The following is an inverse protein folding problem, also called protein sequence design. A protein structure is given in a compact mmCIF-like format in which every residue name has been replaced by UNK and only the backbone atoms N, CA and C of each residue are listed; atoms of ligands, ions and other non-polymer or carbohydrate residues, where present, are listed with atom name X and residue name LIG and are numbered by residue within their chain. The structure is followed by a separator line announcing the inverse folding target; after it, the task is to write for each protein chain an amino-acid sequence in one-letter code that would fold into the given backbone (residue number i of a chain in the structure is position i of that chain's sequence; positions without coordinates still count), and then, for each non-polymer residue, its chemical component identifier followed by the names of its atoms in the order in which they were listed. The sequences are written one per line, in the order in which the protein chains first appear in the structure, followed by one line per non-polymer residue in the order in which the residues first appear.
data_IF_885270563589
#
_entry.id   IF_885270563589
#
_cell.length_a   1.000
_cell.length_b   1.000
_cell.length_c   1.000
_cell.angle_alpha   90.00
_cell.angle_beta   90.00
_cell.angle_gamma   90.00
#
_symmetry.space_group_name_H-M   'P 1'
#
loop_
_entity.id
_entity.type
_entity.pdbx_description
1 polymer ?
#
# COMPACT_ATOMS: atom_id res chain seq x y z
N UNK A 1 7.27 1.48 -20.41
CA UNK A 1 7.10 2.67 -19.63
C UNK A 1 6.04 4.01 -19.75
N UNK A 2 5.94 3.84 -20.72
CA UNK A 2 4.77 5.44 -21.26
C UNK A 2 3.75 4.67 -21.54
N UNK A 3 3.34 3.18 -21.62
CA UNK A 3 1.86 2.75 -21.79
C UNK A 3 1.39 3.10 -20.11
N UNK A 4 1.98 2.32 -19.38
CA UNK A 4 2.10 2.20 -18.00
C UNK A 4 1.55 3.35 -17.17
N UNK A 5 2.14 4.34 -17.97
CA UNK A 5 2.12 5.93 -17.38
C UNK A 5 0.79 6.55 -17.55
N UNK A 6 0.01 6.21 -18.55
CA UNK A 6 -0.66 7.27 -19.92
C UNK A 6 -1.65 6.01 -18.99
N UNK A 7 -1.60 5.09 -18.62
CA UNK A 7 -2.75 4.19 -18.18
C UNK A 7 -2.99 4.61 -16.44
N UNK A 8 -2.03 4.57 -16.02
CA UNK A 8 -2.38 5.13 -14.25
C UNK A 8 -2.86 6.15 -14.53
N UNK A 9 -2.79 7.78 -15.35
CA UNK A 9 -2.94 8.54 -15.33
C UNK A 9 -3.95 9.01 -15.76
N UNK A 10 -5.23 7.85 -16.87
CA UNK A 10 -6.00 8.06 -17.25
C UNK A 10 -7.46 7.01 -16.29
N UNK A 11 -6.58 6.02 -15.57
CA UNK A 11 -7.78 6.00 -14.15
C UNK A 11 -7.64 7.17 -12.83
N UNK A 12 -6.25 7.39 -12.37
CA UNK A 12 -6.25 8.81 -11.60
C UNK A 12 -6.95 9.49 -11.39
N UNK A 13 -7.34 10.12 -13.05
CA UNK A 13 -8.22 10.98 -13.03
C UNK A 13 -9.76 10.68 -13.88
N UNK A 14 -9.99 9.55 -14.14
CA UNK A 14 -11.22 9.10 -14.41
C UNK A 14 -12.36 9.40 -13.49
N UNK A 15 -13.33 10.51 -13.78
CA UNK A 15 -14.25 10.93 -13.00
C UNK A 15 -15.32 9.39 -12.32
N UNK A 16 -15.66 8.95 -13.89
CA UNK A 16 -16.46 7.56 -13.54
C UNK A 16 -15.94 6.58 -12.36
N UNK A 17 -14.95 6.46 -12.68
CA UNK A 17 -13.99 5.98 -11.30
C UNK A 17 -14.39 5.84 -10.14
N UNK A 18 -14.01 7.94 -9.68
CA UNK A 18 -14.57 8.42 -8.43
C UNK A 18 -15.90 8.08 -8.38
N UNK A 19 -16.39 8.27 -8.82
CA UNK A 19 -18.74 8.61 -9.05
C UNK A 19 -18.83 6.85 -8.35
N UNK A 20 -18.13 6.09 -9.01
CA UNK A 20 -18.18 4.23 -8.83
C UNK A 20 -18.00 4.20 -7.80
N UNK A 21 -16.73 4.26 -7.28
CA UNK A 21 -16.03 4.42 -5.90
C UNK A 21 -16.92 4.61 -5.04
N UNK A 22 -16.81 6.18 -5.11
CA UNK A 22 -18.15 6.85 -3.99
C UNK A 22 -19.54 6.25 -3.78
N UNK A 23 -20.09 6.07 -4.61
CA UNK A 23 -21.26 5.48 -4.34
C UNK A 23 -20.95 3.95 -3.73
N UNK A 24 -19.88 2.90 -3.88
CA UNK A 24 -19.74 1.61 -3.05
C UNK A 24 -19.56 2.18 -1.87
N UNK A 25 -18.72 3.12 -1.55
CA UNK A 25 -18.76 3.55 0.19
C UNK A 25 -19.78 4.12 0.75
N UNK A 26 -20.49 5.10 -0.04
CA UNK A 26 -22.06 5.36 0.46
C UNK A 26 -23.12 3.82 0.94
N UNK A 27 -22.89 2.77 -0.27
CA UNK A 27 -23.51 2.06 0.24
C UNK A 27 -23.47 0.97 1.06
N UNK A 28 -22.11 1.59 1.33
CA UNK A 28 -21.51 0.31 2.81
C UNK A 28 -21.76 1.38 3.90
N UNK A 29 -21.96 2.42 3.72
CA UNK A 29 -22.00 3.38 5.04
C UNK A 29 -20.87 3.85 5.09
N UNK A 30 -19.96 3.97 5.02
CA UNK A 30 -17.96 4.34 4.97
C UNK A 30 -18.76 5.68 4.44
N UNK A 31 -19.19 6.52 3.88
CA UNK A 31 -19.16 7.92 3.54
C UNK A 31 -20.19 8.97 3.76
N UNK A 32 -19.28 9.84 4.62
CA UNK A 32 -20.26 10.58 5.42
C UNK A 32 -20.21 12.46 4.72
N UNK A 33 -20.83 13.49 4.79
CA UNK A 33 -20.52 14.66 4.83
C UNK A 33 -18.75 14.94 5.58
N UNK A 34 -18.44 14.06 6.34
CA UNK A 34 -17.10 14.41 7.26
C UNK A 34 -15.82 13.28 6.78
N UNK A 35 -15.86 12.79 5.53
CA UNK A 35 -15.38 11.83 4.43
C UNK A 35 -14.26 12.50 3.81
N UNK A 36 -13.40 11.91 4.13
CA UNK A 36 -12.03 12.78 2.91
C UNK A 36 -11.23 11.41 2.12
N UNK A 37 -11.02 11.33 1.47
CA UNK A 37 -10.18 10.39 0.26
C UNK A 37 -9.00 11.04 -0.17
N UNK A 38 -7.96 10.45 0.04
CA UNK A 38 -6.95 11.05 -1.11
C UNK A 38 -6.80 10.15 -2.49
N UNK A 39 -6.02 10.66 -3.57
CA UNK A 39 -5.76 10.02 -4.60
C UNK A 39 -5.77 8.34 -4.87
N UNK A 40 -6.48 7.81 -5.55
CA UNK A 40 -6.68 6.46 -6.33
C UNK A 40 -5.24 6.28 -6.71
N UNK A 41 -4.77 5.38 -6.53
CA UNK A 41 -3.45 4.45 -7.05
C UNK A 41 -3.42 3.61 -7.58
N UNK A 42 -2.32 3.05 -8.72
CA UNK A 42 -2.19 1.80 -8.86
C UNK A 42 -1.08 1.25 -9.08
N UNK A 43 -0.96 0.31 -7.99
CA UNK A 43 -0.01 -0.38 -8.20
C UNK A 43 1.04 -1.50 -8.51
N UNK A 44 2.30 -1.60 -9.06
CA UNK A 44 2.61 -2.51 -9.74
C UNK A 44 3.80 -2.98 -9.18
N UNK A 45 3.54 -4.05 -8.82
CA UNK A 45 4.61 -5.27 -8.24
C UNK A 45 5.31 -6.32 -8.82
N UNK A 46 6.52 -5.51 -10.13
CA UNK A 46 6.91 -7.13 -10.85
C UNK A 46 6.87 -8.19 -10.62
N UNK A 47 7.04 -9.23 -11.59
CA UNK A 47 7.54 -9.96 -11.36
C UNK A 47 9.19 -10.58 -10.73
N UNK A 48 10.02 -11.09 -10.41
CA UNK A 48 11.25 -11.10 -9.76
C UNK A 48 12.49 -11.14 -11.33
N UNK A 49 11.70 -11.85 -11.60
CA UNK A 49 12.93 -12.62 -13.07
C UNK A 49 12.69 -11.86 -13.84
N UNK A 50 12.17 -10.77 -14.03
CA UNK A 50 11.74 -9.90 -14.95
C UNK A 50 12.91 -8.39 -15.40
N UNK A 51 13.06 -8.05 -14.30
CA UNK A 51 13.70 -6.79 -14.18
C UNK A 51 14.70 -6.58 -12.72
N UNK A 52 16.03 -6.25 -12.92
CA UNK A 52 16.82 -5.13 -11.88
C UNK A 52 16.03 -4.36 -11.29
N UNK A 53 14.62 -4.51 -10.65
CA UNK A 53 14.03 -3.86 -10.21
C UNK A 53 14.60 -3.59 -8.82
N UNK A 54 14.80 -2.40 -8.45
CA UNK A 54 15.59 -2.39 -7.16
C UNK A 54 14.42 -2.96 -6.01
N UNK A 55 14.53 -3.10 -5.10
CA UNK A 55 14.06 -3.70 -3.74
C UNK A 55 13.43 -2.27 -3.27
N UNK A 56 12.89 -1.21 -3.85
CA UNK A 56 11.69 -0.17 -3.87
C UNK A 56 10.42 -0.55 -4.13
N UNK A 57 10.19 -1.77 -5.14
CA UNK A 57 8.94 -2.16 -5.32
C UNK A 57 8.06 -2.70 -4.18
N UNK A 58 9.04 -3.49 -3.19
CA UNK A 58 8.55 -4.37 -1.91
C UNK A 58 8.15 -3.11 -0.96
N UNK A 59 7.34 -2.84 -0.04
CA UNK A 59 7.07 -1.84 1.26
C UNK A 59 7.16 -2.95 2.31
N UNK A 60 8.49 -2.51 2.63
CA UNK A 60 8.92 -3.63 4.24
C UNK A 60 7.92 -3.29 5.17
N UNK A 61 7.82 -3.83 6.30
CA UNK A 61 6.69 -3.95 7.36
C UNK A 61 6.54 -2.44 7.75
N UNK A 62 5.33 -2.00 7.84
CA UNK A 62 5.17 -0.88 8.18
C UNK A 62 3.88 -0.35 8.65
N UNK A 63 3.17 0.27 9.15
CA UNK A 63 2.07 1.34 9.50
C UNK A 63 1.57 2.73 8.98
N UNK A 64 0.37 2.81 7.72
CA UNK A 64 0.80 3.94 6.95
C UNK A 64 0.48 5.43 8.45
N UNK A 65 -0.48 5.18 9.31
CA UNK A 65 -0.04 6.10 10.69
C UNK A 65 1.00 6.40 11.22
N UNK A 66 2.29 5.90 10.98
CA UNK A 66 3.51 6.42 11.10
C UNK A 66 3.87 7.79 9.74
N UNK A 67 3.43 7.85 8.66
CA UNK A 67 3.74 9.13 7.77
C UNK A 67 2.57 9.40 7.99
N UNK A 68 1.55 9.49 8.17
CA UNK A 68 0.16 10.33 8.06
C UNK A 68 -0.09 10.57 9.43
N UNK A 69 -0.16 9.96 10.41
CA UNK A 69 -0.59 10.45 11.46
C UNK A 69 -2.04 10.86 11.63
N UNK A 70 -2.76 9.65 11.26
CA UNK A 70 -4.37 9.72 10.65
C UNK A 70 -4.95 8.53 11.25
N UNK A 71 -5.33 8.49 12.26
CA UNK A 71 -6.03 7.45 12.97
C UNK A 71 -6.80 7.04 12.55
N UNK A 72 -7.77 7.26 12.04
CA UNK A 72 -9.34 7.37 11.35
C UNK A 72 -9.00 6.89 10.29
N UNK A 73 -7.56 6.63 9.68
CA UNK A 73 -7.42 6.38 7.76
C UNK A 73 -7.67 4.61 7.93
N UNK A 74 -8.72 4.63 7.02
CA UNK A 74 -9.10 3.44 6.23
C UNK A 74 -8.53 3.43 5.07
N UNK A 75 -7.56 2.23 4.93
CA UNK A 75 -7.31 1.64 3.28
C UNK A 75 -8.64 1.08 2.50
N UNK A 76 -8.33 1.23 1.43
CA UNK A 76 -9.44 -0.08 0.59
C UNK A 76 -8.28 -0.31 -0.57
N UNK A 77 -7.72 -1.90 -0.78
CA UNK A 77 -6.92 -2.72 -1.58
C UNK A 77 -7.58 -3.65 -2.24
N UNK A 78 -7.41 -3.51 -3.68
CA UNK A 78 -8.12 -4.80 -4.28
C UNK A 78 -7.26 -5.25 -5.34
N UNK A 79 -6.72 -6.48 -5.90
CA UNK A 79 -6.29 -6.80 -6.99
C UNK A 79 -6.65 -6.83 -8.06
N UNK A 80 -6.21 -6.25 -9.41
CA UNK A 80 -6.79 -6.34 -10.56
C UNK A 80 -6.32 -7.71 -11.51
N UNK A 81 -5.30 -8.26 -11.09
CA UNK A 81 -5.03 -9.60 -11.84
C UNK A 81 -4.83 -10.47 -10.45
N UNK A 82 -5.16 -11.96 -10.85
CA UNK A 82 -5.44 -12.95 -9.76
C UNK A 82 -3.79 -12.92 -8.95
N UNK A 83 -3.96 -13.15 -7.84
CA UNK A 83 -2.89 -13.09 -6.70
C UNK A 83 -2.94 -14.48 -5.90
N UNK A 84 -1.61 -14.76 -5.18
CA UNK A 84 -1.52 -15.86 -4.27
C UNK A 84 -0.64 -15.13 -3.33
N UNK A 85 -0.33 -15.81 -2.50
CA UNK A 85 0.19 -15.97 -1.42
C UNK A 85 1.81 -15.46 -1.37
N UNK A 86 2.53 -15.28 -2.65
CA UNK A 86 3.81 -15.18 -3.00
C UNK A 86 4.02 -13.64 -3.28
N UNK A 87 2.47 -13.11 -4.03
CA UNK A 87 2.38 -11.61 -4.76
C UNK A 87 1.61 -11.10 -3.81
N UNK A 88 0.91 -10.82 -2.88
CA UNK A 88 -0.35 -10.26 -2.13
C UNK A 88 0.87 -9.23 -0.93
N UNK A 89 -0.24 -8.54 -0.35
CA UNK A 89 0.01 -8.11 0.99
C UNK A 89 -0.16 -8.86 2.07
N UNK A 90 0.63 -8.52 3.07
CA UNK A 90 0.64 -9.59 4.37
C UNK A 90 0.34 -8.47 5.19
N UNK A 91 -0.46 -9.32 6.08
CA UNK A 91 -0.45 -8.65 7.67
C UNK A 91 0.20 -9.42 8.88
N UNK A 92 0.45 -8.68 9.74
CA UNK A 92 1.10 -9.31 11.06
C UNK A 92 -0.17 -8.54 12.75
N UNK A 93 -0.94 -9.53 12.65
CA UNK A 93 -1.87 -9.69 13.74
C UNK A 93 -1.18 -9.69 14.88
N UNK A 94 -0.28 -10.46 15.53
CA UNK A 94 0.40 -9.98 16.56
C UNK A 94 0.65 -9.01 16.77
N UNK A 95 0.78 -7.97 16.29
CA UNK A 95 1.31 -6.80 16.45
C UNK A 95 0.47 -5.16 15.58
N UNK A 96 -1.16 -5.67 15.88
CA UNK A 96 -1.69 -4.52 15.48
C UNK A 96 -2.30 -3.96 17.27
N UNK A 97 -1.91 -4.34 18.21
CA UNK A 97 -1.62 -3.70 19.19
C UNK A 97 -0.67 -3.71 20.09
N UNK A 98 0.49 -3.88 19.83
CA UNK A 98 1.74 -4.25 20.34
C UNK A 98 2.32 -2.83 19.38
N UNK A 99 3.29 -1.94 20.24
CA UNK A 99 4.27 -0.73 19.61
C UNK A 99 5.09 -1.25 19.09
N UNK A 100 5.59 -0.73 18.01
CA UNK A 100 6.74 -1.48 16.94
C UNK A 100 7.73 -0.52 17.26
N UNK A 101 8.91 -0.44 17.39
CA UNK A 101 10.04 0.29 17.24
C UNK A 101 10.15 0.78 15.30
N UNK A 102 9.93 2.68 15.57
CA UNK A 102 9.89 2.98 13.96
C UNK A 102 10.35 4.00 13.85
N UNK A 103 11.13 4.78 12.56
CA UNK A 103 11.52 5.89 12.32
C UNK A 103 10.78 6.66 11.94
N UNK A 104 9.44 7.16 12.84
CA UNK A 104 9.02 8.58 12.92
C UNK A 104 9.44 9.65 12.88
N UNK A 105 9.95 9.46 14.21
CA UNK A 105 10.21 10.69 15.00
C UNK A 105 12.24 11.46 14.08
N UNK A 106 12.64 10.36 13.10
CA UNK A 106 13.47 11.16 12.19
C UNK A 106 13.07 11.55 10.79
N UNK A 107 11.71 10.52 10.15
CA UNK A 107 11.09 11.30 8.90
C UNK A 107 10.70 12.11 9.07
N UNK A 108 11.02 12.88 7.78
CA UNK A 108 10.34 13.99 7.86
C UNK A 108 9.32 14.30 6.76
N UNK A 109 8.16 14.31 6.06
CA UNK A 109 7.56 14.51 4.83
C UNK A 109 7.80 15.86 3.72
N UNK A 110 8.25 16.75 4.31
CA UNK A 110 9.02 17.51 3.16
C UNK A 110 10.08 17.54 2.91
N UNK A 111 10.94 16.51 3.40
CA UNK A 111 12.49 16.15 3.35
C UNK A 111 12.04 15.08 1.96
N UNK A 112 11.16 14.12 2.40
CA UNK A 112 11.07 13.29 1.82
C UNK A 112 10.67 14.22 -0.05
N UNK A 113 9.43 14.87 0.33
CA UNK A 113 8.49 15.48 -1.29
C UNK A 113 10.23 16.56 -1.77
N UNK A 114 11.11 17.33 -1.13
CA UNK A 114 12.39 18.03 -1.53
C UNK A 114 13.40 16.29 -2.54
N UNK A 115 13.04 15.50 -1.65
CA UNK A 115 14.09 14.04 -2.62
C UNK A 115 13.33 13.70 -3.67
N UNK A 116 11.66 13.67 -3.65
CA UNK A 116 11.06 13.46 -4.50
C UNK A 116 11.28 14.19 -5.94
N UNK A 117 11.06 15.17 -5.59
CA UNK A 117 11.69 16.72 -6.37
C UNK A 117 12.61 17.17 -7.42
N UNK A 118 13.83 16.02 -6.47
CA UNK A 118 15.30 15.78 -7.41
C UNK A 118 15.05 14.76 -8.43
N UNK A 119 14.39 13.56 -8.13
CA UNK A 119 14.52 12.13 -8.50
C UNK A 119 15.25 11.37 -7.71
N UNK A 120 15.60 11.74 -6.57
CA UNK A 120 16.42 11.41 -5.39
C UNK A 120 15.68 10.04 -4.78
N UNK A 121 15.95 9.13 -5.08
CA UNK A 121 14.85 8.03 -3.77
C UNK A 121 16.04 7.19 -2.74
N UNK A 122 16.97 8.04 -2.21
CA UNK A 122 17.63 7.23 -1.38
C UNK A 122 17.31 7.82 -0.29
N UNK A 123 16.27 8.56 0.10
CA UNK A 123 15.53 9.02 1.54
C UNK A 123 13.97 7.81 1.16
N UNK A 124 13.63 7.37 2.12
CA UNK A 124 12.49 6.37 2.49
C UNK A 124 11.18 7.12 2.49
N UNK A 125 10.16 6.47 1.35
CA UNK A 125 8.62 7.06 1.42
C UNK A 125 7.85 7.52 2.31
N UNK A 126 7.98 6.60 3.73
CA UNK A 126 7.88 6.16 4.72
C UNK A 126 8.39 5.97 6.25
N UNK A 127 8.14 6.24 7.00
CA UNK A 127 8.96 5.60 8.49
C UNK A 127 8.74 4.48 8.35
N UNK A 128 9.90 3.46 8.83
CA UNK A 128 10.54 2.13 8.36
C UNK A 128 10.34 1.73 9.93
N UNK A 129 9.83 0.40 10.21
CA UNK A 129 10.56 -0.27 11.40
C UNK A 129 12.03 -0.33 11.55
N UNK A 130 12.19 -0.40 12.50
CA UNK A 130 13.47 -0.23 12.96
C UNK A 130 14.17 -1.78 13.59
N UNK A 131 13.37 -2.50 13.99
CA UNK A 131 13.41 -3.93 14.42
C UNK A 131 12.92 -4.79 13.59
N UNK A 132 13.75 -6.41 13.50
CA UNK A 132 13.05 -7.73 12.90
C UNK A 132 12.14 -8.16 13.55
N UNK A 133 11.25 -8.48 12.74
CA UNK A 133 10.03 -9.29 13.59
C UNK A 133 10.68 -11.06 13.67
N UNK A 134 10.08 -11.53 14.63
CA UNK A 134 10.42 -12.39 15.16
C UNK A 134 10.74 -13.56 13.80
N UNK A 135 10.99 -14.66 13.28
CA UNK A 135 11.51 -15.61 12.40
C UNK A 135 9.97 -16.64 12.62
N UNK A 136 9.21 -16.56 13.65
CA UNK A 136 8.50 -17.19 13.88
C UNK A 136 6.88 -16.92 14.06
N UNK A 137 6.65 -15.06 13.59
CA UNK A 137 5.88 -14.76 13.58
C UNK A 137 4.75 -14.98 12.79
N UNK A 138 3.41 -15.08 13.03
CA UNK A 138 2.23 -15.56 12.22
C UNK A 138 2.33 -14.32 11.40
N UNK A 139 2.06 -14.70 9.94
CA UNK A 139 1.42 -13.81 9.16
C UNK A 139 0.25 -14.24 8.48
N UNK A 140 -0.95 -13.00 8.22
CA UNK A 140 -2.11 -13.25 7.70
C UNK A 140 -1.87 -12.45 6.17
N UNK A 141 -1.29 -13.87 4.74
CA UNK A 141 -1.45 -13.08 3.45
C UNK A 141 -3.42 -12.89 3.31
N UNK A 142 -3.36 -11.45 2.17
CA UNK A 142 -4.59 -11.41 1.63
C UNK A 142 -4.90 -11.94 0.63
N UNK A 143 -6.06 -13.12 0.65
CA UNK A 143 -6.08 -14.07 -0.77
C UNK A 143 -7.97 -13.82 -1.34
N UNK A 144 -7.55 -12.72 -1.82
CA UNK A 144 -8.65 -12.09 -2.62
C UNK A 144 -8.77 -11.89 -4.22
N UNK A 145 -10.09 -11.91 -4.35
CA UNK A 145 -9.72 -12.39 -5.66
C UNK A 145 -9.81 -10.89 -7.00
N UNK A 146 -9.67 -10.82 -7.93
CA UNK A 146 -10.26 -9.56 -8.56
C UNK A 146 -11.65 -9.28 -8.78
N UNK A 147 -11.92 -8.11 -8.53
CA UNK A 147 -13.59 -7.58 -7.81
C UNK A 147 -14.04 -7.77 -6.26
N UNK A 148 -12.81 -8.20 -5.63
CA UNK A 148 -13.26 -8.10 -4.47
C UNK A 148 -12.14 -7.16 -3.86
N UNK A 149 -12.61 -6.17 -2.54
CA UNK A 149 -12.00 -4.90 -1.44
C UNK A 149 -11.74 -5.66 -0.46
N UNK A 150 -10.52 -5.04 -0.08
CA UNK A 150 -10.06 -5.55 1.54
C UNK A 150 -10.09 -4.44 1.91
N UNK A 151 -10.50 -3.89 3.37
CA UNK A 151 -10.67 -2.88 4.14
C UNK A 151 -9.96 -2.97 5.58
N UNK A 152 -8.69 -2.21 5.32
CA UNK A 152 -8.60 -1.74 6.96
C UNK A 152 -7.89 -1.06 7.17
N UNK A 153 -7.61 -0.73 8.59
CA UNK A 153 -6.64 0.29 9.45
C UNK A 153 -5.53 0.76 8.86
N UNK A 154 -4.99 1.75 8.75
CA UNK A 154 -3.81 2.14 8.46
C UNK A 154 -2.78 2.23 10.02
N UNK A 155 -3.60 1.84 11.14
CA UNK A 155 -2.62 0.89 12.14
C UNK A 155 -2.45 -0.55 12.13
N UNK A 156 -2.82 -1.01 11.37
CA UNK A 156 -2.41 -2.46 11.00
C UNK A 156 -0.49 -3.03 10.55
N UNK A 157 -0.35 -3.08 11.40
CA UNK A 157 1.41 -3.84 10.67
C UNK A 157 1.16 -4.37 9.68
N UNK A 158 1.64 -4.32 8.31
CA UNK A 158 1.64 -4.65 7.73
C UNK A 158 2.48 -4.76 6.04
N UNK A 159 2.78 -5.47 4.87
CA UNK A 159 4.14 -5.16 4.46
C UNK A 159 3.49 -5.78 2.76
N UNK A 160 4.13 -5.87 2.09
CA UNK A 160 4.51 -6.71 0.49
C UNK A 160 4.83 -8.04 1.20
N UNK A 161 4.25 -9.23 0.37
CA UNK A 161 4.69 -10.53 0.83
C UNK A 161 6.06 -10.70 0.61
N UNK A 162 6.99 -11.41 1.38
CA UNK A 162 8.68 -11.55 1.05
C UNK A 162 9.03 -12.84 0.46
N UNK A 163 7.90 -13.59 -0.28
CA UNK A 163 8.02 -14.52 -1.13
C UNK A 163 8.45 -13.88 -2.61
N UNK A 164 9.55 -14.97 -3.45
CA UNK A 164 9.14 -14.54 -4.62
C UNK A 164 8.31 -14.94 -5.20
N UNK A 165 7.63 -13.79 -6.37
CA UNK A 165 6.50 -14.31 -7.18
C UNK A 165 7.29 -14.18 -8.58
N UNK A 166 6.83 -15.04 -9.50
CA UNK A 166 6.93 -15.41 -11.09
C UNK A 166 5.92 -14.29 -11.46
N UNK A 167 5.00 -13.72 -11.07
CA UNK A 167 3.85 -13.01 -11.37
C UNK A 167 4.07 -11.33 -10.99
N UNK A 168 4.34 -10.40 -11.85
CA UNK A 168 3.71 -9.41 -11.55
C UNK A 168 2.13 -8.73 -11.51
N UNK A 169 2.13 -8.37 -10.01
CA UNK A 169 0.69 -7.97 -9.11
C UNK A 169 0.47 -6.56 -10.08
N UNK A 170 -0.89 -5.93 -10.26
CA UNK A 170 -1.31 -5.48 -10.49
C UNK A 170 -2.36 -5.13 -9.42
N UNK A 171 -2.49 -3.93 -8.71
CA UNK A 171 -3.61 -3.85 -7.85
C UNK A 171 -4.02 -2.59 -7.66
N UNK A 172 -4.87 -1.89 -7.02
CA UNK A 172 -5.31 -0.74 -6.81
C UNK A 172 -5.22 -0.02 -5.51
N UNK A 173 -5.27 1.18 -4.89
CA UNK A 173 -5.17 1.52 -3.35
C UNK A 173 -5.95 3.29 -3.43
#
# INVERSE_FOLDING_TARGET
EAISTNLVSSLKNSKIFKELFKSFLIERGFYNNNSYWDQFRIRIAPAENRFNYREASRISSHRDTWGTNIHQQINWWGPISSIDETNTMIFYPEFFSKPVKNSTSTWDLNTYLDHRKRNDFSYPSAPQMLEKLPEDVKVLPVTIQPGEIHCFSGCHLHSSSKQKSEKTRFSFE
#
